data_IF_592963813047
#
_entry.id   IF_592963813047
#
_cell.length_a   1.000
_cell.length_b   1.000
_cell.length_c   1.000
_cell.angle_alpha   90.00
_cell.angle_beta   90.00
_cell.angle_gamma   90.00
#
_symmetry.space_group_name_H-M   'P 1'
#
loop_
_entity.id
_entity.type
_entity.pdbx_description
1 polymer ?
#
# COMPACT_ATOMS: atom_id res chain seq x y z
N UNK A 1 10.49 -53.25 24.53
CA UNK A 1 11.05 -51.65 25.18
C UNK A 1 12.13 -51.46 24.56
N UNK A 2 12.08 -51.31 23.08
CA UNK A 2 13.08 -49.95 22.58
C UNK A 2 12.69 -50.13 20.95
N UNK A 3 11.17 -49.80 20.95
CA UNK A 3 10.65 -49.38 19.79
C UNK A 3 9.78 -47.58 19.68
N UNK A 4 9.63 -47.36 20.58
CA UNK A 4 9.57 -45.90 20.96
C UNK A 4 9.78 -45.03 21.06
N UNK A 5 11.24 -44.85 20.90
CA UNK A 5 12.32 -43.55 21.47
C UNK A 5 12.19 -43.05 19.31
N UNK A 6 12.06 -44.07 18.51
CA UNK A 6 12.54 -43.56 17.20
C UNK A 6 11.74 -42.27 16.18
N UNK A 7 10.36 -42.03 17.60
CA UNK A 7 9.31 -41.54 16.44
C UNK A 7 9.18 -39.80 17.01
N UNK A 8 9.92 -39.20 17.20
CA UNK A 8 9.87 -38.17 18.05
C UNK A 8 11.01 -36.65 17.41
N UNK A 9 11.69 -37.33 16.83
CA UNK A 9 12.97 -36.40 16.08
C UNK A 9 12.65 -36.25 14.56
N UNK A 10 11.60 -36.66 14.20
CA UNK A 10 11.47 -35.63 12.33
C UNK A 10 10.01 -34.30 12.63
N UNK A 11 10.33 -33.64 13.35
CA UNK A 11 9.91 -32.74 13.18
C UNK A 11 10.47 -31.22 14.08
N UNK A 12 11.65 -30.97 13.37
CA UNK A 12 12.33 -29.80 13.80
C UNK A 12 13.46 -29.20 12.38
N UNK A 13 12.92 -29.15 11.06
CA UNK A 13 13.35 -28.63 10.14
C UNK A 13 13.72 -27.22 10.34
N UNK A 14 14.34 -26.84 11.42
CA UNK A 14 14.99 -25.72 11.60
C UNK A 14 15.93 -25.55 10.27
N UNK A 15 15.95 -25.48 9.26
CA UNK A 15 16.87 -25.09 8.81
C UNK A 15 17.60 -23.64 9.33
N UNK A 16 18.98 -23.86 9.65
CA UNK A 16 19.27 -22.34 9.97
C UNK A 16 19.44 -21.11 8.96
N UNK A 17 18.52 -20.45 8.89
CA UNK A 17 18.38 -19.50 8.22
C UNK A 17 19.55 -18.16 8.38
N UNK A 18 20.87 -18.40 7.22
CA UNK A 18 21.84 -17.42 7.38
C UNK A 18 21.16 -15.86 7.33
N UNK A 19 22.17 -14.62 8.03
CA UNK A 19 21.42 -13.71 7.92
C UNK A 19 21.31 -12.86 6.70
N UNK A 20 21.95 -13.69 5.54
CA UNK A 20 22.21 -13.46 4.05
C UNK A 20 20.45 -13.98 3.40
N UNK A 21 19.54 -14.49 4.20
CA UNK A 21 18.35 -15.30 3.47
C UNK A 21 17.71 -14.07 4.44
N UNK A 22 17.84 -13.05 5.03
CA UNK A 22 16.96 -12.27 5.44
C UNK A 22 16.29 -11.32 4.44
N UNK A 23 14.95 -10.58 4.36
CA UNK A 23 14.64 -9.98 3.57
C UNK A 23 15.43 -8.07 3.67
N UNK A 24 16.02 -8.17 4.72
CA UNK A 24 16.21 -6.75 5.29
C UNK A 24 17.69 -7.16 6.20
N UNK A 25 18.05 -6.11 6.18
CA UNK A 25 19.45 -6.43 7.81
C UNK A 25 18.89 -6.84 8.94
N UNK A 26 18.74 -7.42 9.90
CA UNK A 26 17.99 -8.05 11.37
C UNK A 26 17.99 -6.96 12.53
N UNK A 27 18.96 -5.82 11.94
CA UNK A 27 19.45 -4.47 13.02
C UNK A 27 18.56 -3.73 12.64
N UNK A 28 17.61 -3.69 10.89
CA UNK A 28 16.97 -2.87 10.66
C UNK A 28 15.27 -3.49 11.09
N UNK A 29 14.89 -4.26 11.80
CA UNK A 29 14.02 -5.17 12.48
C UNK A 29 13.70 -5.16 13.27
N UNK A 30 12.52 -4.71 14.31
CA UNK A 30 12.31 -4.60 15.20
C UNK A 30 11.09 -6.02 15.27
N UNK A 31 11.61 -6.99 16.24
CA UNK A 31 10.50 -8.19 16.52
C UNK A 31 9.78 -7.66 17.48
N UNK A 32 8.66 -7.49 17.18
CA UNK A 32 7.25 -6.58 17.57
C UNK A 32 5.98 -6.66 16.63
N UNK A 33 4.54 -6.82 17.03
CA UNK A 33 3.68 -6.84 15.78
C UNK A 33 3.22 -5.88 15.64
N UNK A 34 2.48 -5.99 14.13
CA UNK A 34 2.36 -4.77 13.29
C UNK A 34 1.35 -3.81 14.22
N UNK A 35 0.72 -3.82 14.76
CA UNK A 35 -0.29 -2.79 16.04
C UNK A 35 0.77 -2.74 17.03
N UNK A 36 1.58 -2.67 17.12
CA UNK A 36 2.42 -2.20 18.40
C UNK A 36 3.32 -0.97 17.08
N UNK A 37 3.77 -1.50 16.41
CA UNK A 37 4.42 -1.22 15.24
C UNK A 37 3.57 0.52 14.83
N UNK A 38 2.31 -0.13 14.50
CA UNK A 38 0.98 1.42 13.86
C UNK A 38 1.04 2.27 15.13
N UNK A 39 0.80 1.56 16.78
CA UNK A 39 1.01 2.41 17.33
C UNK A 39 1.70 3.38 17.91
N UNK A 40 2.97 2.71 17.54
CA UNK A 40 4.24 3.59 17.74
C UNK A 40 4.44 4.64 16.81
N UNK A 41 4.48 4.43 15.53
CA UNK A 41 4.41 5.59 14.76
C UNK A 41 3.40 6.29 14.88
N UNK A 42 1.94 5.93 15.20
CA UNK A 42 1.10 7.28 15.45
C UNK A 42 1.04 8.04 16.27
N UNK A 43 1.98 7.84 17.54
CA UNK A 43 2.86 8.53 18.31
C UNK A 43 3.29 9.85 17.79
N UNK A 44 3.01 11.54 17.58
CA UNK A 44 3.70 12.49 16.98
C UNK A 44 5.27 12.73 17.69
N UNK A 45 5.17 12.55 18.78
CA UNK A 45 6.81 12.71 19.14
C UNK A 45 7.87 11.13 19.04
N UNK A 46 7.40 10.50 18.30
CA UNK A 46 8.18 9.19 17.76
C UNK A 46 8.81 10.29 16.21
N UNK A 47 9.94 10.26 15.92
CA UNK A 47 10.38 9.92 14.63
C UNK A 47 10.47 8.99 13.89
N UNK A 48 9.50 8.81 12.83
CA UNK A 48 9.15 7.90 11.96
C UNK A 48 10.67 7.42 11.13
N UNK A 49 10.91 6.64 10.89
CA UNK A 49 12.53 5.82 10.46
C UNK A 49 12.18 5.00 8.88
N UNK A 50 13.20 5.21 8.01
CA UNK A 50 12.88 4.28 6.62
C UNK A 50 12.81 2.74 7.64
N UNK A 51 13.61 2.32 8.07
CA UNK A 51 13.47 0.69 8.97
C UNK A 51 12.35 0.74 9.48
N UNK A 52 11.83 1.68 10.32
CA UNK A 52 10.67 1.33 10.85
C UNK A 52 9.37 1.53 9.85
N UNK A 53 9.16 1.68 8.88
CA UNK A 53 8.06 1.83 7.98
C UNK A 53 7.90 0.44 7.04
N UNK A 54 9.78 0.00 6.83
CA UNK A 54 9.76 -1.21 5.94
C UNK A 54 9.19 -2.50 6.76
N UNK A 55 9.88 -2.30 8.48
CA UNK A 55 9.10 -3.07 9.09
C UNK A 55 7.69 -3.57 9.09
N UNK A 56 7.12 -2.75 9.14
CA UNK A 56 5.19 -2.54 8.75
C UNK A 56 5.11 -3.05 7.77
N UNK A 57 5.83 -2.51 6.61
CA UNK A 57 5.03 -3.07 5.44
C UNK A 57 5.21 -4.64 5.28
N UNK A 58 6.59 -5.17 5.67
CA UNK A 58 6.91 -6.80 5.97
C UNK A 58 5.49 -7.52 6.92
N UNK A 59 5.43 -6.68 8.09
CA UNK A 59 4.36 -7.37 8.60
C UNK A 59 3.17 -7.24 8.28
N UNK A 60 2.75 -6.12 7.72
CA UNK A 60 1.47 -6.21 7.11
C UNK A 60 1.47 -7.07 5.93
N UNK A 61 2.20 -7.24 4.81
CA UNK A 61 2.36 -8.31 4.14
C UNK A 61 2.08 -9.72 4.81
N UNK A 62 2.86 -9.90 5.69
CA UNK A 62 2.96 -11.58 6.85
C UNK A 62 1.14 -11.28 7.09
N UNK A 63 0.66 -10.49 7.91
CA UNK A 63 -0.63 -10.83 8.63
C UNK A 63 -1.11 -10.81 7.50
N UNK A 64 -1.25 -10.13 6.40
CA UNK A 64 -2.41 -9.86 5.12
C UNK A 64 -2.61 -11.37 4.58
N UNK A 65 -1.46 -11.86 4.19
CA UNK A 65 -1.77 -13.58 3.47
C UNK A 65 -2.05 -14.12 4.95
N UNK A 66 -1.30 -14.36 5.81
CA UNK A 66 -2.00 -14.91 7.32
C UNK A 66 -3.45 -14.85 8.07
N UNK A 67 -3.91 -14.01 7.40
CA UNK A 67 -5.55 -13.55 7.52
C UNK A 67 -5.31 -13.41 8.96
N UNK A 68 -4.15 -12.53 9.76
CA UNK A 68 -4.45 -12.30 11.25
C UNK A 68 -3.08 -12.14 11.67
N UNK A 69 -2.59 -12.26 13.53
CA UNK A 69 -1.20 -11.94 13.67
C UNK A 69 -1.15 -10.95 13.93
N UNK A 70 -1.74 -9.66 14.07
CA UNK A 70 -1.77 -8.24 13.91
C UNK A 70 -1.36 -7.69 15.07
N UNK A 71 -1.72 -8.60 16.69
CA UNK A 71 -1.22 -8.35 17.68
C UNK A 71 -0.25 -9.34 18.18
N UNK A 72 0.39 -10.67 17.45
CA UNK A 72 1.51 -11.16 17.77
C UNK A 72 2.80 -10.73 17.27
N UNK A 73 4.02 -11.44 17.58
CA UNK A 73 4.90 -10.87 17.32
C UNK A 73 5.14 -11.69 15.37
N UNK A 74 5.77 -11.15 14.81
CA UNK A 74 5.77 -11.13 13.27
C UNK A 74 7.53 -11.70 13.15
N UNK A 75 8.19 -12.75 13.33
CA UNK A 75 9.51 -13.16 13.11
C UNK A 75 10.16 -12.31 11.86
N UNK A 76 11.10 -11.97 11.84
CA UNK A 76 11.87 -11.84 10.73
C UNK A 76 12.03 -12.72 9.63
N UNK A 77 12.59 -14.07 10.03
CA UNK A 77 12.67 -14.95 9.36
C UNK A 77 11.45 -15.42 8.64
N UNK A 78 10.22 -15.69 9.25
CA UNK A 78 8.88 -15.73 8.81
C UNK A 78 8.83 -15.14 7.17
N UNK A 79 8.73 -14.14 7.86
CA UNK A 79 8.50 -13.09 6.55
C UNK A 79 9.35 -13.17 5.79
N UNK A 80 10.55 -12.93 5.90
CA UNK A 80 11.74 -13.47 5.17
C UNK A 80 11.22 -14.52 4.12
N UNK A 81 10.57 -15.81 4.28
CA UNK A 81 10.48 -17.14 3.99
C UNK A 81 9.15 -16.27 2.72
N UNK A 82 8.34 -15.79 3.38
CA UNK A 82 6.98 -15.54 2.63
C UNK A 82 7.80 -14.23 1.53
N UNK A 83 8.38 -13.28 1.56
CA UNK A 83 8.62 -12.97 0.72
C UNK A 83 9.72 -13.79 -0.88
N UNK A 84 10.52 -14.85 -0.22
CA UNK A 84 11.07 -15.58 -1.24
C UNK A 84 10.14 -16.14 -1.72
N UNK A 85 9.37 -16.99 -0.98
CA UNK A 85 8.25 -17.57 -1.70
C UNK A 85 7.15 -16.91 -2.70
N UNK A 86 6.52 -15.61 -2.33
CA UNK A 86 6.34 -14.88 -3.59
C UNK A 86 7.41 -14.07 -4.67
N UNK A 87 8.37 -13.95 -4.24
CA UNK A 87 9.31 -14.19 -5.43
C UNK A 87 9.22 -15.30 -6.43
N UNK A 88 9.30 -16.39 -6.02
CA UNK A 88 9.15 -17.47 -7.38
C UNK A 88 7.49 -17.94 -7.31
N UNK A 89 6.91 -16.82 -6.91
CA UNK A 89 4.88 -17.41 -7.41
C UNK A 89 5.33 -17.92 -8.78
N UNK A 90 5.67 -17.38 -9.99
CA UNK A 90 5.38 -17.51 -11.17
C UNK A 90 6.19 -19.27 -11.60
N UNK A 91 6.88 -19.56 -10.36
CA UNK A 91 7.26 -20.71 -10.99
C UNK A 91 6.66 -22.35 -10.70
N UNK A 92 7.12 -23.42 -10.85
CA UNK A 92 7.27 -24.13 -10.03
C UNK A 92 7.49 -24.63 -8.74
N UNK A 93 6.69 -25.24 -7.50
CA UNK A 93 6.70 -25.70 -6.50
C UNK A 93 8.36 -26.22 -6.55
N UNK A 94 8.85 -26.03 -5.12
CA UNK A 94 10.17 -26.78 -5.09
C UNK A 94 9.65 -27.65 -4.14
N UNK A 95 10.37 -28.61 -3.48
CA UNK A 95 9.85 -30.03 -2.57
C UNK A 95 9.47 -29.33 -1.04
N UNK A 96 10.07 -28.22 -0.65
CA UNK A 96 9.83 -27.82 0.88
C UNK A 96 8.78 -26.97 1.00
N UNK A 97 8.31 -26.17 -0.77
CA UNK A 97 7.16 -25.43 -0.51
C UNK A 97 6.04 -26.01 0.19
N UNK A 98 5.55 -24.62 0.74
CA UNK A 98 3.73 -24.76 0.91
C UNK A 98 3.11 -24.54 -0.08
N UNK A 99 2.12 -25.73 -0.59
CA UNK A 99 1.70 -25.64 -1.84
C UNK A 99 0.53 -25.21 -1.61
N UNK A 100 -0.48 -25.11 -0.44
CA UNK A 100 -1.57 -24.57 -0.40
C UNK A 100 -1.43 -22.70 -0.50
N UNK A 101 -0.14 -22.64 0.44
CA UNK A 101 0.60 -21.22 0.23
C UNK A 101 0.32 -20.77 -0.81
N UNK A 102 1.68 -21.21 -1.61
CA UNK A 102 2.27 -21.08 -2.84
C UNK A 102 0.84 -21.14 -3.94
N UNK A 103 -0.01 -21.52 -3.82
CA UNK A 103 -1.46 -21.65 -4.47
C UNK A 103 -1.93 -20.05 -4.38
N UNK A 104 -2.32 -19.64 -3.17
CA UNK A 104 -2.90 -18.73 -2.67
C UNK A 104 -2.06 -17.50 -2.86
N UNK A 105 -0.47 -17.43 -2.84
CA UNK A 105 0.37 -16.36 -3.62
C UNK A 105 0.03 -16.08 -4.66
N UNK A 106 -0.07 -17.03 -5.56
CA UNK A 106 -0.33 -17.17 -7.03
C UNK A 106 -1.74 -16.77 -6.85
N UNK A 107 -2.67 -16.90 -6.91
CA UNK A 107 -4.16 -16.30 -6.68
C UNK A 107 -4.39 -14.77 -6.51
N UNK A 108 -3.75 -14.79 -5.41
CA UNK A 108 -3.52 -13.18 -5.01
C UNK A 108 -2.19 -12.48 -5.41
N UNK A 109 -1.60 -12.57 -6.41
CA UNK A 109 -0.52 -12.15 -6.84
C UNK A 109 -0.45 -10.71 -7.45
N UNK A 110 -1.50 -10.07 -7.69
CA UNK A 110 -1.97 -8.75 -7.84
C UNK A 110 -2.24 -8.12 -7.28
N UNK A 111 -2.70 -8.38 -6.23
CA UNK A 111 -3.32 -7.50 -5.10
C UNK A 111 -2.19 -7.74 -4.14
N UNK A 112 -1.20 -8.42 -3.77
CA UNK A 112 0.01 -8.76 -3.09
C UNK A 112 0.98 -8.32 -3.69
N UNK A 113 1.30 -7.52 -5.03
CA UNK A 113 2.40 -7.29 -5.76
C UNK A 113 3.04 -5.94 -5.37
N UNK A 114 1.66 -5.04 -4.49
CA UNK A 114 2.25 -3.68 -3.35
C UNK A 114 3.12 -4.10 -2.21
N UNK A 115 2.73 -5.22 -1.83
CA UNK A 115 2.84 -5.11 -0.45
C UNK A 115 4.44 -6.09 -0.51
N UNK A 116 4.76 -6.71 -1.73
CA UNK A 116 6.22 -7.68 -2.37
C UNK A 116 7.27 -6.41 -2.80
N UNK A 117 6.72 -5.20 -3.40
CA UNK A 117 7.48 -3.92 -3.75
C UNK A 117 7.63 -3.30 -2.43
N UNK A 118 8.71 -3.65 -1.64
CA UNK A 118 8.82 -3.18 0.03
C UNK A 118 9.27 -1.77 -0.39
N UNK A 119 10.40 -1.61 -1.11
CA UNK A 119 11.06 0.05 -1.17
C UNK A 119 10.20 0.66 -1.46
N UNK A 120 9.25 0.61 -2.19
CA UNK A 120 7.95 1.23 -2.87
C UNK A 120 6.90 1.84 -1.99
N UNK A 121 6.63 0.42 -1.33
CA UNK A 121 5.47 0.84 -0.86
C UNK A 121 5.54 1.42 0.75
N UNK A 122 7.00 1.29 1.04
CA UNK A 122 7.49 2.15 2.30
C UNK A 122 7.84 3.24 1.45
N UNK A 123 8.29 3.96 0.21
CA UNK A 123 8.69 5.01 0.37
C UNK A 123 6.61 6.00 0.28
N UNK A 124 5.70 5.27 -0.44
CA UNK A 124 4.87 5.84 -0.48
C UNK A 124 3.55 5.81 0.78
N UNK A 125 4.08 4.74 1.88
CA UNK A 125 3.43 4.78 3.45
C UNK A 125 4.45 6.04 3.98
N UNK A 126 5.61 6.28 3.83
CA UNK A 126 6.13 7.03 4.48
C UNK A 126 5.67 8.80 4.07
N UNK A 127 5.41 8.68 3.12
CA UNK A 127 4.92 10.05 2.68
C UNK A 127 3.57 10.34 2.83
N UNK A 128 2.80 9.63 2.94
CA UNK A 128 1.06 9.74 3.71
C UNK A 128 1.32 9.90 4.83
N UNK A 129 2.43 9.59 5.90
CA UNK A 129 2.38 9.60 7.21
C UNK A 129 2.72 10.64 7.63
N UNK A 130 3.65 11.49 7.13
CA UNK A 130 4.40 12.61 6.84
C UNK A 130 3.98 13.50 6.02
N UNK A 131 2.69 13.55 5.30
CA UNK A 131 2.12 14.63 4.78
C UNK A 131 1.29 15.75 5.75
N UNK A 132 1.44 17.47 5.40
CA UNK A 132 0.95 18.17 6.00
C UNK A 132 -0.24 18.61 5.62
N UNK A 133 -0.94 18.55 6.21
CA UNK A 133 -2.96 18.98 5.97
C UNK A 133 -2.93 20.45 6.01
N UNK A 134 -3.74 20.99 5.12
CA UNK A 134 -4.31 22.39 5.25
C UNK A 134 -4.60 22.69 6.81
N UNK A 135 -4.21 23.77 6.91
CA UNK A 135 -4.51 24.67 8.35
C UNK A 135 -5.85 24.63 8.07
N UNK A 136 -7.12 24.50 7.50
CA UNK A 136 -8.82 24.71 7.27
C UNK A 136 -9.04 23.86 8.08
N UNK A 137 -8.23 22.38 7.74
CA UNK A 137 -8.57 20.84 8.36
C UNK A 137 -7.70 20.88 9.38
N UNK A 138 -7.24 21.91 9.90
CA UNK A 138 -6.40 21.21 11.54
C UNK A 138 -7.35 21.25 12.26
N UNK A 139 -8.09 22.60 12.54
CA UNK A 139 -9.14 22.68 13.46
C UNK A 139 -10.39 21.90 13.44
N UNK A 140 -9.72 20.86 12.68
CA UNK A 140 -11.78 19.98 12.43
C UNK A 140 -11.44 18.70 13.37
N UNK A 141 -12.66 18.81 14.63
CA UNK A 141 -12.86 17.30 14.87
C UNK A 141 -13.39 16.38 14.80
N UNK A 142 -12.60 15.93 13.28
CA UNK A 142 -12.66 14.72 12.63
C UNK A 142 -12.03 14.65 11.53
N UNK A 143 -11.00 13.54 11.61
CA UNK A 143 -10.46 13.09 10.12
C UNK A 143 -11.25 12.12 9.31
N UNK A 144 -11.56 12.49 7.94
CA UNK A 144 -12.12 11.77 6.89
C UNK A 144 -10.77 11.11 5.66
N UNK A 145 -10.70 10.25 6.28
CA UNK A 145 -9.69 9.41 4.86
C UNK A 145 -10.76 8.46 4.37
N UNK A 146 -10.06 9.00 2.47
CA UNK A 146 -10.91 7.88 1.87
C UNK A 146 -9.47 7.58 0.98
N UNK A 147 -9.71 5.90 0.04
CA UNK A 147 -8.57 5.33 -0.21
C UNK A 147 -9.55 4.60 -1.45
N UNK A 148 -9.07 5.18 -2.77
CA UNK A 148 -9.98 4.57 -3.69
C UNK A 148 -8.94 3.57 -4.60
N UNK A 149 -9.74 2.16 -4.81
CA UNK A 149 -8.54 1.06 -5.56
C UNK A 149 -8.10 0.53 -4.12
N UNK A 150 -8.67 0.42 -2.90
CA UNK A 150 -7.85 0.16 -1.64
C UNK A 150 -7.42 -1.42 -1.75
N UNK A 151 -7.36 -1.86 -2.05
CA UNK A 151 -6.67 -3.46 -2.61
C UNK A 151 -6.50 -4.22 -1.52
N UNK A 152 -5.13 -4.26 -0.97
CA UNK A 152 -5.21 -5.42 0.46
C UNK A 152 -5.10 -4.03 1.54
N UNK A 153 -5.69 -2.41 1.54
CA UNK A 153 -5.74 -1.41 2.83
C UNK A 153 -4.57 -0.80 3.30
N UNK A 154 -3.62 -1.06 2.43
CA UNK A 154 -2.31 -0.60 2.95
C UNK A 154 -2.17 0.48 3.66
N UNK A 155 -2.82 1.59 2.53
CA UNK A 155 -2.68 2.91 2.22
C UNK A 155 -3.57 3.53 3.54
N UNK A 156 -5.02 3.13 3.71
CA UNK A 156 -5.39 3.12 5.06
C UNK A 156 -5.21 2.79 6.29
N UNK A 157 -3.95 2.16 6.14
CA UNK A 157 -3.50 2.32 7.29
C UNK A 157 -2.32 3.02 7.76
N UNK A 158 -2.09 3.57 6.61
CA UNK A 158 -1.02 4.52 6.56
C UNK A 158 -1.98 5.71 7.08
N UNK A 159 -2.77 6.16 6.25
CA UNK A 159 -3.89 7.12 6.70
C UNK A 159 -4.37 7.34 7.98
N UNK A 160 -4.30 6.23 9.02
CA UNK A 160 -4.63 5.74 10.36
C UNK A 160 -3.92 5.96 11.37
N UNK A 161 -2.44 5.97 10.62
CA UNK A 161 -1.15 6.67 11.61
C UNK A 161 -1.17 8.38 11.17
N UNK A 162 -0.87 8.41 10.01
CA UNK A 162 -1.11 10.01 9.36
C UNK A 162 -2.17 10.93 10.35
N UNK A 163 -3.43 10.32 10.75
CA UNK A 163 -4.69 10.75 11.74
C UNK A 163 -4.15 10.82 12.89
N UNK A 164 -4.12 10.01 13.35
CA UNK A 164 -3.02 9.64 15.06
C UNK A 164 -2.26 10.71 14.96
N UNK A 165 -1.09 10.83 14.21
CA UNK A 165 0.18 11.56 14.43
C UNK A 165 -0.55 13.02 14.39
N UNK A 166 -1.21 13.50 13.37
CA UNK A 166 -1.48 15.13 13.82
C UNK A 166 -2.69 15.33 14.84
N UNK A 167 -3.41 14.08 15.89
CA UNK A 167 -3.94 14.01 16.89
C UNK A 167 -5.36 14.27 17.11
N UNK A 168 -5.71 13.77 15.66
CA UNK A 168 -7.51 13.93 15.48
C UNK A 168 -7.85 12.33 16.59
N UNK A 169 -8.89 12.09 17.33
CA UNK A 169 -9.78 11.53 18.19
C UNK A 169 -10.99 10.89 17.47
N UNK A 170 -11.87 11.20 16.54
CA UNK A 170 -12.66 11.28 15.38
C UNK A 170 -12.04 10.37 14.11
N UNK A 171 -12.18 9.71 13.95
CA UNK A 171 -10.78 9.04 12.54
C UNK A 171 -12.20 8.29 11.93
N UNK A 172 -12.27 8.71 11.08
CA UNK A 172 -13.38 7.97 9.82
C UNK A 172 -12.86 7.27 8.69
N UNK A 173 -12.10 6.40 8.34
CA UNK A 173 -11.40 6.08 7.38
C UNK A 173 -12.19 5.01 6.60
N UNK A 174 -12.45 5.62 4.33
CA UNK A 174 -13.14 4.93 3.97
C UNK A 174 -12.46 4.12 2.65
N UNK A 175 -12.46 2.74 2.71
CA UNK A 175 -11.84 2.38 1.52
C UNK A 175 -12.81 2.15 0.49
N UNK A 176 -12.51 2.40 -1.03
CA UNK A 176 -13.82 1.58 -1.99
C UNK A 176 -12.87 0.44 -2.97
N UNK A 177 -13.62 -0.47 -2.82
CA UNK A 177 -12.99 -1.29 -3.90
C UNK A 177 -13.76 -2.20 -4.95
N UNK A 178 -13.53 -2.53 -6.41
CA UNK A 178 -14.05 -2.91 -6.84
C UNK A 178 -14.08 -4.45 -6.91
N UNK A 179 -13.59 -4.74 -6.79
CA UNK A 179 -12.93 -6.52 -7.42
C UNK A 179 -13.30 -6.81 -5.72
N UNK A 180 -14.05 -7.65 -6.02
CA UNK A 180 -15.31 -8.44 -5.04
C UNK A 180 -14.35 -9.15 -4.01
N UNK A 181 -13.37 -10.04 -4.39
CA UNK A 181 -12.98 -11.02 -3.70
C UNK A 181 -11.69 -9.99 -2.94
N UNK A 182 -11.11 -9.28 -3.23
CA UNK A 182 -10.06 -8.28 -2.71
C UNK A 182 -11.12 -7.66 -1.89
N UNK A 183 -11.63 -7.14 -2.17
CA UNK A 183 -12.57 -5.89 -1.10
C UNK A 183 -13.37 -6.82 -0.11
N UNK A 184 -14.00 -8.21 -0.40
CA UNK A 184 -14.38 -8.83 0.79
C UNK A 184 -12.63 -9.13 2.16
N UNK A 185 -11.78 -9.27 1.85
CA UNK A 185 -10.65 -10.08 2.28
C UNK A 185 -10.22 -8.61 3.14
N UNK A 186 -9.86 -7.75 2.40
CA UNK A 186 -9.73 -5.73 3.18
C UNK A 186 -10.73 -5.79 4.41
N UNK A 187 -12.43 -6.17 3.60
CA UNK A 187 -13.18 -5.64 4.79
C UNK A 187 -13.28 -6.48 6.21
N UNK A 188 -12.99 -8.12 6.02
CA UNK A 188 -12.76 -8.83 7.03
C UNK A 188 -10.88 -8.21 7.87
N UNK A 189 -10.29 -7.64 7.36
CA UNK A 189 -9.22 -7.18 8.04
C UNK A 189 -9.48 -6.23 8.66
N UNK A 190 -10.09 -5.38 8.12
CA UNK A 190 -10.15 -3.79 8.57
C UNK A 190 -11.70 -3.60 9.49
N UNK A 191 -12.68 -4.71 9.59
CA UNK A 191 -13.52 -4.95 10.50
C UNK A 191 -13.07 -5.44 11.89
N UNK A 192 -11.79 -6.40 11.78
CA UNK A 192 -11.24 -6.56 12.85
C UNK A 192 -10.23 -6.02 13.73
N UNK A 193 -9.92 -5.34 12.64
CA UNK A 193 -8.61 -4.05 12.95
C UNK A 193 -9.52 -2.93 13.82
N UNK A 194 -10.43 -2.50 13.80
CA UNK A 194 -11.88 -1.20 13.75
C UNK A 194 -11.24 -0.27 13.26
N UNK A 195 -10.52 0.05 12.21
CA UNK A 195 -10.05 1.03 11.32
C UNK A 195 -10.46 1.89 10.20
N UNK A 196 -11.35 1.22 9.58
CA UNK A 196 -11.44 1.51 8.38
C UNK A 196 -13.12 0.33 8.04
N UNK A 197 -13.86 1.37 7.24
CA UNK A 197 -14.93 0.91 6.68
C UNK A 197 -14.38 0.39 5.22
N UNK A 198 -14.51 -1.18 4.79
CA UNK A 198 -14.45 -0.97 3.23
C UNK A 198 -15.87 -1.10 2.46
N UNK A 199 -16.18 -0.86 1.32
CA UNK A 199 -16.59 -0.15 0.45
C UNK A 199 -16.75 -1.25 -0.74
N UNK A 200 -17.65 -2.09 -1.00
CA UNK A 200 -17.26 -3.29 -2.20
C UNK A 200 -18.54 -1.84 -3.38
N UNK A 201 -17.61 -1.44 -4.08
CA UNK A 201 -18.37 -0.45 -5.16
C UNK A 201 -17.19 0.01 -6.24
N UNK A 202 -17.83 0.56 -7.64
CA UNK A 202 -16.73 1.01 -8.50
C UNK A 202 -16.95 2.24 -8.19
N UNK A 203 -15.75 3.24 -7.97
CA UNK A 203 -15.05 4.37 -7.95
C UNK A 203 -15.93 5.22 -8.91
N UNK A 204 -15.89 4.66 -10.03
CA UNK A 204 -16.64 5.71 -11.08
C UNK A 204 -18.08 6.23 -11.48
N UNK A 205 -18.91 5.54 -10.47
CA UNK A 205 -20.32 5.78 -10.21
C UNK A 205 -20.59 7.11 -9.29
N UNK A 206 -21.05 7.92 -9.33
CA UNK A 206 -20.96 8.93 -8.40
C UNK A 206 -22.03 8.86 -6.87
N UNK A 207 -22.97 7.69 -6.93
CA UNK A 207 -23.82 6.98 -5.51
C UNK A 207 -23.30 6.57 -5.10
N UNK A 208 -21.71 6.27 -5.26
CA UNK A 208 -20.83 5.26 -4.13
C UNK A 208 -19.75 6.15 -3.11
N UNK A 209 -20.22 7.71 -3.69
CA UNK A 209 -19.79 8.67 -2.68
C UNK A 209 -21.16 9.41 -1.93
N UNK A 210 -21.54 8.74 -1.96
CA UNK A 210 -23.25 9.82 -1.16
C UNK A 210 -22.89 9.43 0.45
N UNK A 211 -22.16 8.73 1.00
CA UNK A 211 -22.25 9.04 2.11
C UNK A 211 -20.73 10.04 2.63
N UNK A 212 -20.09 10.62 1.43
CA UNK A 212 -18.92 11.74 1.78
C UNK A 212 -19.68 13.05 1.50
N UNK A 213 -21.00 13.29 0.97
CA UNK A 213 -20.99 14.84 1.34
C UNK A 213 -21.84 15.58 2.00
N UNK A 214 -21.40 14.93 2.99
CA UNK A 214 -21.65 16.12 4.19
C UNK A 214 -20.27 15.85 5.21
N UNK A 215 -19.38 15.33 4.60
CA UNK A 215 -18.04 15.44 5.18
C UNK A 215 -16.94 15.99 4.58
N UNK A 216 -16.16 16.59 5.28
CA UNK A 216 -14.92 17.35 4.85
C UNK A 216 -13.57 16.20 4.80
N UNK A 217 -13.38 16.10 3.86
CA UNK A 217 -12.57 15.22 3.18
C UNK A 217 -10.95 15.25 3.74
N UNK A 218 -10.54 14.85 4.41
CA UNK A 218 -8.77 15.61 5.35
C UNK A 218 -7.74 14.83 3.83
N UNK A 219 -7.66 13.29 3.42
CA UNK A 219 -6.97 13.03 2.88
C UNK A 219 -7.73 11.85 1.79
N UNK A 220 -7.05 11.86 0.53
CA UNK A 220 -7.48 10.41 -0.64
C UNK A 220 -6.15 10.10 -1.29
N UNK A 221 -6.17 8.93 -1.01
CA UNK A 221 -5.16 8.33 -1.66
C UNK A 221 -5.99 7.18 -2.60
N UNK A 222 -5.23 7.50 -4.13
CA UNK A 222 -5.72 6.94 -5.14
C UNK A 222 -4.36 6.52 -6.08
N UNK A 223 -4.30 4.90 -6.17
CA UNK A 223 -3.45 4.71 -6.38
C UNK A 223 -3.33 3.21 -7.43
N UNK A 224 -4.22 3.86 -8.56
CA UNK A 224 -5.09 3.37 -9.84
C UNK A 224 -4.13 3.75 -10.82
N UNK A 225 -2.56 3.81 -10.70
CA UNK A 225 -1.63 4.19 -11.64
C UNK A 225 -1.48 3.02 -12.56
N UNK A 226 -1.90 2.96 -14.04
CA UNK A 226 -1.59 2.35 -14.95
C UNK A 226 0.16 1.81 -14.43
N UNK A 227 0.54 1.11 -15.50
CA UNK A 227 2.03 0.66 -15.58
C UNK A 227 2.46 1.37 -16.58
N UNK A 228 4.14 1.64 -16.29
CA UNK A 228 4.64 2.97 -17.01
C UNK A 228 4.29 2.68 -18.96
N UNK A 229 4.37 1.11 -19.54
CA UNK A 229 3.79 0.65 -20.57
C UNK A 229 2.64 0.63 -20.99
N UNK A 230 1.34 0.79 -20.14
CA UNK A 230 0.08 1.03 -20.21
C UNK A 230 -0.36 2.47 -19.96
N UNK A 231 -1.36 2.32 -21.01
CA UNK A 231 -2.44 3.92 -21.22
C UNK A 231 -3.16 3.80 -19.37
N UNK A 232 -2.93 5.10 -18.94
CA UNK A 232 -4.00 5.41 -17.75
C UNK A 232 -5.03 5.12 -17.93
N UNK A 233 -6.07 4.86 -18.96
CA UNK A 233 -7.13 4.39 -19.27
C UNK A 233 -7.55 3.29 -18.86
N UNK A 234 -6.65 2.27 -18.81
CA UNK A 234 -6.58 1.26 -18.62
C UNK A 234 -6.90 0.81 -17.01
N UNK A 235 -6.10 1.47 -16.05
CA UNK A 235 -6.85 1.80 -14.33
C UNK A 235 -7.67 2.82 -13.67
N UNK A 236 -8.23 3.56 -15.39
CA UNK A 236 -9.64 4.12 -15.13
C UNK A 236 -9.87 5.38 -13.50
N UNK A 237 -7.89 5.68 -13.89
CA UNK A 237 -7.35 6.94 -12.83
C UNK A 237 -8.26 8.62 -13.31
N UNK A 238 -8.69 8.79 -14.91
CA UNK A 238 -8.87 9.58 -14.82
C UNK A 238 -10.64 9.60 -14.94
N UNK A 239 -10.70 8.52 -14.83
CA UNK A 239 -12.57 8.42 -15.07
C UNK A 239 -13.04 8.01 -13.17
N UNK A 240 -12.29 7.87 -12.41
CA UNK A 240 -12.48 7.84 -10.84
C UNK A 240 -12.50 9.47 -10.30
N UNK A 241 -11.32 10.33 -10.71
CA UNK A 241 -10.90 11.40 -10.21
C UNK A 241 -11.78 12.00 -10.98
N UNK A 242 -12.28 12.51 -11.86
CA UNK A 242 -13.85 12.72 -12.57
C UNK A 242 -15.12 13.00 -12.10
N UNK A 243 -15.38 11.24 -11.54
CA UNK A 243 -16.29 11.24 -10.60
C UNK A 243 -15.85 11.73 -9.45
N UNK A 244 -15.02 11.59 -8.33
CA UNK A 244 -14.83 12.19 -7.40
C UNK A 244 -15.12 13.86 -7.63
N UNK A 245 -14.47 14.35 -8.32
CA UNK A 245 -14.25 15.62 -8.36
C UNK A 245 -15.38 16.58 -8.26
N UNK A 246 -16.32 15.59 -9.46
CA UNK A 246 -17.21 16.15 -9.93
C UNK A 246 -18.63 16.06 -8.48
N UNK A 247 -18.13 14.88 -7.42
CA UNK A 247 -19.70 14.85 -6.72
C UNK A 247 -19.15 15.16 -5.43
N UNK A 248 -18.29 15.40 -5.47
CA UNK A 248 -17.38 15.85 -3.76
C UNK A 248 -16.46 16.58 -3.88
N UNK A 249 -16.34 17.54 -4.66
CA UNK A 249 -15.17 18.42 -4.92
C UNK A 249 -15.12 19.37 -4.09
N UNK A 250 -16.35 20.15 -3.50
CA UNK A 250 -16.19 21.01 -2.87
C UNK A 250 -15.66 20.46 -1.29
N UNK A 251 -15.83 19.56 -1.20
CA UNK A 251 -15.81 18.85 0.34
C UNK A 251 -14.04 18.50 0.40
N UNK A 252 -13.31 18.25 -1.22
CA UNK A 252 -11.66 17.57 -0.76
C UNK A 252 -11.01 19.08 -1.56
N UNK A 253 -11.40 19.58 -1.45
CA UNK A 253 -10.73 21.48 -2.19
C UNK A 253 -9.79 21.34 -0.97
N UNK A 254 -9.57 21.22 0.25
CA UNK A 254 -8.57 21.52 1.05
C UNK A 254 -8.08 20.05 1.57
N UNK A 255 -8.37 18.95 0.60
CA UNK A 255 -8.01 17.47 1.34
C UNK A 255 -5.88 17.35 1.13
N UNK A 256 -5.41 16.92 1.35
CA UNK A 256 -4.41 15.88 1.01
C UNK A 256 -4.45 15.15 -0.29
N UNK A 257 -3.62 14.85 -1.18
CA UNK A 257 -3.51 13.95 -2.22
C UNK A 257 -2.14 12.99 -2.05
N UNK A 258 -2.77 11.56 -2.77
CA UNK A 258 -1.88 11.15 -2.76
C UNK A 258 -2.29 10.12 -3.95
N UNK A 259 -0.94 9.73 -5.30
CA UNK A 259 -0.25 10.94 -5.10
C UNK A 259 -0.61 12.15 -5.14
N UNK A 260 0.16 13.38 -5.16
CA UNK A 260 -0.35 14.82 -5.28
C UNK A 260 -0.62 15.03 -6.52
N UNK A 261 0.10 15.02 -7.72
CA UNK A 261 0.24 14.74 -8.97
C UNK A 261 0.48 13.52 -10.20
N UNK A 262 0.47 13.47 -11.57
CA UNK A 262 0.94 12.52 -12.19
C UNK A 262 1.66 13.18 -13.24
N UNK A 263 2.29 12.78 -13.30
CA UNK A 263 3.53 12.97 -14.93
C UNK A 263 3.25 11.57 -15.87
N UNK A 264 2.22 12.35 -16.92
CA UNK A 264 2.15 11.19 -17.56
C UNK A 264 2.57 12.06 -19.52
N UNK A 265 2.97 10.60 -20.08
CA UNK A 265 4.00 11.35 -21.13
C UNK A 265 2.66 10.78 -22.40
N UNK A 266 2.44 11.82 -24.00
CA UNK A 266 1.57 11.45 -24.71
C UNK A 266 2.94 11.49 -26.03
N UNK A 267 3.31 10.01 -26.47
CA UNK A 267 3.72 9.52 -27.22
C UNK A 267 3.92 10.51 -29.00
N UNK A 268 2.60 10.75 -29.21
CA UNK A 268 2.17 11.13 -30.39
C UNK A 268 2.50 12.68 -30.59
N UNK A 269 2.25 13.39 -29.33
CA UNK A 269 2.95 14.66 -29.48
C UNK A 269 4.52 15.00 -28.67
N UNK A 270 4.57 14.20 -28.55
CA UNK A 270 6.22 14.16 -27.77
C UNK A 270 6.18 14.99 -26.12
N UNK A 271 5.27 15.19 -25.81
CA UNK A 271 4.63 16.29 -24.58
C UNK A 271 4.65 15.36 -23.30
N UNK A 272 5.33 16.52 -21.97
CA UNK A 272 4.55 15.62 -20.95
C UNK A 272 3.77 16.30 -20.27
N UNK A 273 2.77 16.23 -19.79
CA UNK A 273 1.33 16.44 -19.38
C UNK A 273 1.35 16.23 -17.83
N UNK A 274 0.75 17.59 -16.79
CA UNK A 274 0.73 17.36 -15.10
C UNK A 274 -0.78 17.19 -15.11
N UNK A 275 -1.38 15.82 -14.36
CA UNK A 275 -2.55 15.65 -14.06
C UNK A 275 -2.42 15.60 -12.15
N UNK A 276 -2.95 16.69 -12.16
CA UNK A 276 -3.04 17.35 -10.56
C UNK A 276 -4.64 17.60 -9.94
N UNK A 277 -4.49 17.14 -8.98
CA UNK A 277 -5.96 18.22 -7.95
C UNK A 277 -6.45 19.33 -8.75
N UNK A 278 -5.59 21.05 -8.63
CA UNK A 278 -5.94 21.79 -9.49
C UNK A 278 -6.77 21.76 -10.82
N UNK A 279 -6.12 20.28 -11.82
CA UNK A 279 -7.35 20.05 -12.96
C UNK A 279 -8.07 19.12 -12.77
N UNK A 280 -8.53 18.11 -11.53
CA UNK A 280 -8.99 17.24 -11.13
C UNK A 280 -8.33 16.34 -11.57
N UNK A 281 -7.08 15.71 -12.13
CA UNK A 281 -6.16 15.11 -12.74
C UNK A 281 -7.06 14.96 -14.40
N UNK A 282 -7.66 15.54 -14.84
CA UNK A 282 -7.68 15.62 -15.97
C UNK A 282 -6.71 16.03 -17.17
N UNK A 283 -5.91 16.92 -16.94
CA UNK A 283 -4.80 17.78 -17.74
C UNK A 283 -5.53 18.64 -18.72
N UNK A 284 -4.74 18.93 -19.33
CA UNK A 284 -5.83 20.37 -20.52
C UNK A 284 -6.52 19.04 -21.62
N UNK A 285 -7.66 19.99 -22.20
CA UNK A 285 -8.37 19.22 -23.26
C UNK A 285 -7.95 18.16 -23.82
N UNK A 286 -6.94 19.16 -25.03
CA UNK A 286 -6.18 18.84 -25.86
C UNK A 286 -5.83 17.36 -25.72
N UNK A 287 -5.71 16.84 -24.48
CA UNK A 287 -4.86 15.67 -24.49
C UNK A 287 -5.98 14.70 -23.91
N UNK A 288 -7.07 15.27 -23.67
CA UNK A 288 -8.37 13.90 -22.88
C UNK A 288 -8.22 12.85 -23.29
N UNK A 289 -7.78 12.69 -24.97
CA UNK A 289 -8.17 11.74 -26.33
C UNK A 289 -6.86 10.38 -26.26
N UNK A 290 -5.98 11.05 -25.78
CA UNK A 290 -4.60 10.51 -26.07
C UNK A 290 -3.98 9.77 -25.28
N UNK A 291 -3.72 8.73 -25.82
CA UNK A 291 -2.44 8.00 -24.96
C UNK A 291 -1.32 8.09 -24.23
N UNK A 292 -1.76 8.65 -22.65
CA UNK A 292 -1.03 9.00 -21.56
C UNK A 292 -0.41 7.78 -21.10
N UNK A 293 0.90 7.72 -20.80
CA UNK A 293 1.54 6.57 -19.92
C UNK A 293 2.33 7.47 -19.11
N UNK A 294 2.11 7.11 -17.36
CA UNK A 294 2.37 7.42 -16.67
C UNK A 294 4.00 7.41 -16.46
N UNK A 295 4.45 8.26 -16.01
CA UNK A 295 6.49 8.46 -16.43
C UNK A 295 6.81 8.63 -14.66
N UNK A 296 6.27 9.93 -13.91
CA UNK A 296 6.48 10.08 -12.41
C UNK A 296 5.30 10.48 -11.77
N UNK A 297 5.50 10.37 -10.44
CA UNK A 297 4.77 11.11 -9.70
C UNK A 297 4.96 12.65 -8.88
N UNK A 298 4.10 13.41 -8.50
CA UNK A 298 4.55 14.26 -7.21
C UNK A 298 4.28 13.64 -5.98
N UNK A 299 5.21 13.90 -5.28
CA UNK A 299 5.02 13.22 -3.93
C UNK A 299 6.46 14.26 -2.61
N UNK A 300 5.42 15.30 -1.98
CA UNK A 300 6.14 15.58 -0.96
C UNK A 300 6.27 17.16 -1.87
N UNK A 301 5.60 17.44 -2.80
CA UNK A 301 5.98 18.96 -3.67
C UNK A 301 7.11 18.36 -4.68
N UNK A 302 7.67 16.92 -4.59
CA UNK A 302 9.02 16.66 -6.16
C UNK A 302 8.09 15.86 -6.64
N UNK A 303 8.97 15.46 -7.92
CA UNK A 303 8.85 14.82 -8.92
C UNK A 303 10.02 13.66 -8.37
N UNK A 304 8.86 12.50 -8.52
CA UNK A 304 9.92 11.05 -8.76
C UNK A 304 9.44 10.30 -9.89
N UNK A 305 10.50 10.23 -10.37
CA UNK A 305 10.22 8.74 -11.70
C UNK A 305 9.68 7.70 -11.03
N UNK A 306 8.61 7.03 -11.84
CA UNK A 306 7.88 6.13 -11.36
C UNK A 306 9.01 4.76 -11.06
N UNK A 307 10.23 4.51 -12.10
CA UNK A 307 11.52 3.37 -12.04
C UNK A 307 12.25 4.28 -10.95
N UNK A 308 12.17 5.17 -10.34
CA UNK A 308 13.31 5.52 -9.18
C UNK A 308 12.14 5.33 -7.62
N UNK A 309 11.36 5.28 -7.68
CA UNK A 309 9.88 4.94 -6.79
C UNK A 309 10.87 4.33 -6.00
N UNK A 310 11.31 4.52 -4.37
CA UNK A 310 12.02 3.99 -3.33
C UNK A 310 13.05 3.11 -3.64
N UNK A 311 13.91 4.02 -4.74
CA UNK A 311 15.16 3.23 -4.70
C UNK A 311 16.41 3.86 -3.76
N UNK A 312 16.09 4.48 -2.85
CA UNK A 312 16.96 5.19 -1.72
C UNK A 312 16.73 4.38 -0.43
N UNK A 313 15.87 3.34 -0.65
CA UNK A 313 15.37 2.18 0.42
C UNK A 313 16.28 0.95 0.11
N UNK A 314 16.62 0.90 -1.18
CA UNK A 314 17.13 -0.54 -1.79
C UNK A 314 18.21 -0.79 -1.09
N UNK A 315 19.02 0.38 -0.24
CA UNK A 315 20.19 -0.37 0.70
C UNK A 315 19.99 -0.80 1.71
N UNK A 316 18.81 -0.89 2.43
CA UNK A 316 18.14 -1.32 3.28
C UNK A 316 18.02 -3.12 3.61
N UNK A 317 17.92 -3.52 1.74
CA UNK A 317 17.40 -5.08 1.17
C UNK A 317 18.15 -5.81 0.82
N UNK A 318 18.19 -6.73 1.39
CA UNK A 318 19.67 -7.89 1.39
C UNK A 318 19.63 -7.79 -0.48
N UNK A 319 20.95 -8.66 -0.62
CA UNK A 319 20.95 -8.61 -2.52
C UNK A 319 20.21 -9.08 -2.71
N UNK A 320 19.47 -10.77 -2.43
CA UNK A 320 18.93 -11.61 -3.05
C UNK A 320 17.08 -10.70 -3.35
N UNK A 321 16.78 -10.06 -2.49
CA UNK A 321 15.29 -9.32 -2.46
C UNK A 321 15.58 -8.03 -3.35
N UNK A 322 16.43 -7.28 -3.35
CA UNK A 322 16.76 -6.60 -4.51
C UNK A 322 16.80 -7.27 -5.77
N UNK A 323 17.17 -8.44 -6.27
CA UNK A 323 17.35 -9.14 -7.32
C UNK A 323 16.15 -9.96 -7.56
N UNK A 324 15.24 -10.55 -6.72
CA UNK A 324 14.13 -11.20 -6.93
C UNK A 324 12.47 -10.62 -6.61
N UNK A 325 12.65 -9.46 -4.99
CA UNK A 325 11.16 -9.18 -5.46
C UNK A 325 10.88 -8.58 -6.34
N UNK A 326 9.64 -8.56 -6.86
CA UNK A 326 9.14 -7.98 -7.63
C UNK A 326 8.58 -6.45 -7.76
N UNK A 327 9.73 -5.69 -8.71
CA UNK A 327 9.09 -4.34 -9.00
C UNK A 327 7.52 -3.92 -9.49
N UNK A 328 6.96 -2.82 -8.97
CA UNK A 328 5.53 -3.08 -9.41
C UNK A 328 5.39 -2.10 -11.08
N UNK A 329 6.18 -1.45 -11.47
CA UNK A 329 6.18 -0.90 -12.39
C UNK A 329 7.71 -0.78 -13.47
#
# INVERSE_FOLDING_TARGET
MHEHIAAEVEKAGHQNKFIQDMVIDPSFYAERSLLKDVSMMSDPSVVVTDPMVMGMVLKFFYCYVHKGSFDEVVPLEEVSSLCEMFSRHRSLNEPDDDIELMNYLRQWSFSLRMLADIPKTSHIIRSIITHKISPNLIDSNEYVGLDIGTGTGILLLAQHIHARRLGFENINLFGIEYDKMVGLQSYKIFKELGIAEIILADARDSRNYEFLKDKQITFVSNENVAAMHQPLRREHLVAICSTLFRTVGENIKDAGFFPEGLIAFCSEMNVSVLLAKNTAFLGPKEYHDMQLLPQGIIIEGSIVPLHQLGEELLPYMAEWARERLSRRW
#
